data_IF_279313001626
#
_entry.id   IF_279313001626
#
_cell.length_a   1.000
_cell.length_b   1.000
_cell.length_c   1.000
_cell.angle_alpha   90.00
_cell.angle_beta   90.00
_cell.angle_gamma   90.00
#
_symmetry.space_group_name_H-M   'P 1'
#
loop_
_entity.id
_entity.type
_entity.pdbx_description
1 polymer ?
#
# COMPACT_ATOMS: atom_id res chain seq x y z
N UNK A 1 -11.23 13.85 -0.03
CA UNK A 1 -11.25 14.54 -1.86
C UNK A 1 -12.52 13.53 -2.20
N UNK A 2 -13.29 14.61 -3.07
CA UNK A 2 -14.27 13.85 -3.76
C UNK A 2 -14.02 14.17 -4.64
N UNK A 3 -14.13 13.22 -5.85
CA UNK A 3 -14.03 12.29 -7.59
C UNK A 3 -15.61 12.64 -7.76
N UNK A 4 -15.91 13.10 -8.97
CA UNK A 4 -17.23 13.10 -9.80
C UNK A 4 -16.50 11.57 -10.95
N UNK A 5 -17.73 10.73 -11.48
CA UNK A 5 -17.94 9.76 -12.18
C UNK A 5 -18.28 10.48 -13.46
N UNK A 6 -17.64 10.03 -14.32
CA UNK A 6 -18.38 11.00 -15.69
C UNK A 6 -19.04 10.06 -16.38
N UNK A 7 -19.90 10.45 -17.36
CA UNK A 7 -20.87 9.89 -18.18
C UNK A 7 -20.57 8.36 -18.68
N UNK A 8 -18.88 8.03 -18.73
CA UNK A 8 -18.90 6.97 -19.25
C UNK A 8 -18.31 5.74 -17.92
N UNK A 9 -18.44 6.31 -16.81
CA UNK A 9 -18.29 5.70 -15.58
C UNK A 9 -16.61 5.94 -15.30
N UNK A 10 -16.10 6.89 -15.50
CA UNK A 10 -14.58 6.95 -15.56
C UNK A 10 -14.20 8.24 -14.16
N UNK A 11 -13.26 7.74 -13.21
CA UNK A 11 -13.25 8.57 -12.26
C UNK A 11 -11.80 9.21 -12.53
N UNK A 12 -11.71 10.55 -13.16
CA UNK A 12 -10.36 10.78 -13.06
C UNK A 12 -9.48 10.93 -11.47
N UNK A 13 -7.96 10.70 -11.48
CA UNK A 13 -7.22 10.69 -10.94
C UNK A 13 -6.63 12.08 -10.67
N UNK A 14 -6.47 12.68 -9.18
CA UNK A 14 -5.86 14.11 -8.85
C UNK A 14 -4.11 13.76 -9.27
N UNK A 15 -3.54 14.98 -9.79
CA UNK A 15 -2.15 14.99 -10.04
C UNK A 15 -1.38 14.56 -8.83
N UNK A 16 -1.59 14.73 -7.85
CA UNK A 16 -0.62 14.18 -6.62
C UNK A 16 -0.94 12.69 -6.45
N UNK A 17 -2.28 12.52 -6.79
CA UNK A 17 -2.06 10.05 -6.72
C UNK A 17 -1.37 9.90 -7.45
N UNK A 18 -1.80 10.66 -9.25
CA UNK A 18 -1.03 9.79 -9.81
C UNK A 18 0.76 10.12 -10.08
N UNK A 19 0.95 10.99 -9.69
CA UNK A 19 2.72 11.30 -9.61
C UNK A 19 3.15 10.35 -8.24
N UNK A 20 2.37 9.82 -7.59
CA UNK A 20 2.82 9.19 -6.12
C UNK A 20 2.95 7.71 -6.72
N UNK A 21 4.20 7.37 -6.88
CA UNK A 21 4.52 5.77 -7.69
C UNK A 21 4.64 5.91 -8.88
N UNK A 22 4.26 6.92 -9.88
CA UNK A 22 3.74 7.11 -11.47
C UNK A 22 3.51 5.51 -11.86
N UNK A 23 2.40 4.94 -11.20
CA UNK A 23 1.59 3.87 -11.57
C UNK A 23 0.93 4.02 -13.18
N UNK A 24 1.22 2.96 -13.87
CA UNK A 24 0.27 2.97 -15.38
C UNK A 24 -0.84 2.52 -15.30
N UNK A 25 -0.95 1.06 -14.59
CA UNK A 25 -1.90 0.61 -14.10
C UNK A 25 -2.59 -0.26 -13.11
N UNK A 26 -3.65 -0.40 -12.56
CA UNK A 26 -4.45 -0.11 -11.22
C UNK A 26 -5.26 -1.54 -11.30
N UNK A 27 -4.85 -2.41 -10.13
CA UNK A 27 -6.08 -3.49 -9.91
C UNK A 27 -7.31 -2.60 -9.19
N UNK A 28 -8.23 -2.97 -9.89
CA UNK A 28 -9.35 -2.94 -9.15
C UNK A 28 -10.13 -3.90 -7.74
N UNK A 29 -10.24 -3.98 -7.04
CA UNK A 29 -10.49 -4.66 -5.91
C UNK A 29 -11.84 -4.27 -5.12
N UNK A 30 -12.93 -4.96 -5.35
CA UNK A 30 -14.61 -4.62 -4.64
C UNK A 30 -14.27 -5.21 -3.45
N UNK A 31 -14.73 -4.09 -2.37
CA UNK A 31 -14.61 -4.48 -1.10
C UNK A 31 -16.19 -4.29 -0.67
N UNK A 32 -16.27 -4.22 0.63
CA UNK A 32 -17.79 -4.65 0.87
C UNK A 32 -18.64 -2.80 1.70
N UNK A 33 -17.14 -2.08 0.97
CA UNK A 33 -17.63 -0.69 1.50
C UNK A 33 -17.49 0.36 0.21
N UNK A 34 -17.29 -0.36 -0.85
CA UNK A 34 -16.03 0.37 -1.77
C UNK A 34 -15.26 -0.26 -2.94
N UNK A 35 -14.56 0.62 -3.84
CA UNK A 35 -13.02 0.07 -4.56
C UNK A 35 -12.11 0.27 -3.65
N UNK A 36 -10.92 -0.46 -3.96
CA UNK A 36 -9.88 -0.31 -3.84
C UNK A 36 -8.89 -0.60 -5.13
N UNK A 37 -8.50 0.76 -5.39
CA UNK A 37 -7.19 0.89 -6.18
C UNK A 37 -5.90 0.21 -5.93
N UNK A 38 -5.43 -0.75 -6.63
CA UNK A 38 -4.15 -0.91 -6.31
C UNK A 38 -2.50 -0.85 -7.01
N UNK A 39 -1.94 -0.17 -7.21
CA UNK A 39 -1.01 0.39 -8.26
C UNK A 39 -0.39 -1.39 -8.46
N UNK A 40 -0.81 -1.32 -9.85
CA UNK A 40 -0.21 -2.64 -10.34
C UNK A 40 1.45 -2.56 -10.68
N UNK A 41 2.91 -3.02 -10.11
CA UNK A 41 4.11 -3.42 -9.95
C UNK A 41 4.36 -4.35 -11.46
N UNK A 42 5.39 -3.80 -12.57
CA UNK A 42 5.77 -4.69 -13.43
C UNK A 42 6.21 -6.04 -12.90
N UNK A 43 7.20 -5.84 -11.98
CA UNK A 43 7.24 -7.09 -11.33
C UNK A 43 7.63 -6.93 -9.33
N UNK A 44 6.38 -7.82 -9.31
CA UNK A 44 6.84 -7.57 -7.68
C UNK A 44 7.02 -9.11 -6.92
N UNK A 45 7.86 -9.33 -7.75
CA UNK A 45 8.78 -10.54 -6.94
C UNK A 45 9.63 -9.81 -6.36
N UNK A 46 10.36 -8.88 -7.65
CA UNK A 46 11.43 -7.95 -7.54
C UNK A 46 10.98 -6.72 -7.05
N UNK A 47 9.97 -6.42 -6.47
CA UNK A 47 9.54 -5.41 -4.94
C UNK A 47 9.74 -6.30 -4.34
N UNK A 48 9.23 -7.39 -3.45
CA UNK A 48 9.03 -8.19 -2.27
C UNK A 48 10.86 -8.28 -2.22
N UNK A 49 12.04 -8.87 -2.99
CA UNK A 49 12.79 -9.08 -2.84
C UNK A 49 13.91 -7.31 -2.04
N UNK A 50 13.29 -6.27 -2.90
CA UNK A 50 13.48 -4.52 -2.38
C UNK A 50 13.22 -4.24 -0.98
N UNK A 51 12.22 -4.77 -0.89
CA UNK A 51 11.37 -4.49 0.63
C UNK A 51 11.79 -5.27 1.37
N UNK A 52 12.55 -6.67 1.37
CA UNK A 52 12.82 -7.74 1.89
C UNK A 52 13.92 -7.21 2.55
N UNK A 53 15.00 -6.68 1.44
CA UNK A 53 16.75 -6.16 1.99
C UNK A 53 16.39 -5.17 3.01
N UNK A 54 15.85 -4.31 2.64
CA UNK A 54 15.02 -3.46 4.00
C UNK A 54 14.97 -3.65 5.03
N UNK A 55 14.64 -4.72 5.42
CA UNK A 55 14.24 -5.36 6.97
C UNK A 55 15.47 -5.71 7.82
N UNK A 56 15.65 -5.30 9.11
CA UNK A 56 16.83 -5.71 9.70
C UNK A 56 16.92 -6.87 9.82
N UNK A 57 18.45 -7.60 9.48
CA UNK A 57 18.77 -8.42 9.66
C UNK A 57 18.66 -9.13 11.32
N UNK A 58 17.30 -9.52 11.59
CA UNK A 58 17.37 -10.30 12.79
C UNK A 58 16.77 -11.51 12.80
N UNK A 59 16.73 -12.50 13.72
CA UNK A 59 15.86 -13.53 13.35
C UNK A 59 14.15 -13.14 13.45
N UNK A 60 13.29 -14.26 13.10
CA UNK A 60 12.16 -14.11 12.88
C UNK A 60 10.99 -14.06 14.57
N UNK A 61 11.64 -14.47 15.34
CA UNK A 61 11.26 -13.92 16.92
C UNK A 61 11.54 -12.85 17.41
N UNK A 62 12.71 -12.30 17.33
CA UNK A 62 12.94 -10.80 17.56
C UNK A 62 12.22 -9.76 16.69
N UNK A 63 12.76 -9.87 15.36
CA UNK A 63 11.56 -9.25 14.38
C UNK A 63 10.07 -9.48 14.94
N UNK A 64 9.13 -10.39 15.10
CA UNK A 64 7.83 -9.91 15.95
C UNK A 64 7.90 -9.82 17.21
N UNK A 65 8.95 -9.49 18.09
CA UNK A 65 8.69 -8.61 19.25
C UNK A 65 8.86 -7.64 18.97
N UNK A 66 10.01 -7.15 18.15
CA UNK A 66 9.88 -5.34 17.67
C UNK A 66 8.98 -5.07 17.29
N UNK A 67 7.93 -5.72 16.19
CA UNK A 67 7.01 -5.12 15.19
C UNK A 67 5.62 -5.27 16.33
N UNK A 68 6.20 -6.11 17.34
CA UNK A 68 5.03 -6.00 18.83
C UNK A 68 5.01 -4.82 19.34
N UNK A 69 6.34 -4.59 19.89
CA UNK A 69 6.94 -3.76 20.78
C UNK A 69 6.21 -2.06 20.07
N UNK A 70 6.39 -1.87 18.81
CA UNK A 70 6.11 -0.85 18.15
C UNK A 70 4.66 -0.29 17.97
N UNK A 71 3.81 -1.95 17.44
CA UNK A 71 2.36 -1.32 17.46
C UNK A 71 1.83 -1.30 18.54
N UNK A 72 2.34 -1.53 20.33
CA UNK A 72 2.01 -1.36 21.56
C UNK A 72 2.58 0.24 21.72
N UNK A 73 3.11 0.77 21.47
CA UNK A 73 3.59 2.09 21.48
C UNK A 73 3.02 3.08 20.63
N UNK A 74 2.84 2.30 19.26
CA UNK A 74 1.66 3.46 18.44
C UNK A 74 0.38 4.08 19.29
N UNK A 75 -0.58 2.55 19.79
CA UNK A 75 -1.62 2.75 20.35
C UNK A 75 -1.58 2.99 21.78
N UNK A 76 -0.52 3.59 22.45
CA UNK A 76 -0.09 3.75 24.08
C UNK A 76 -0.57 3.00 25.00
N UNK A 77 0.16 2.07 24.32
CA UNK A 77 -0.55 1.18 25.87
C UNK A 77 0.94 1.14 26.61
N UNK A 78 2.16 1.36 25.94
CA UNK A 78 3.61 1.63 26.55
C UNK A 78 4.12 3.01 26.05
#
# INVERSE_FOLDING_TARGET
MIVKVDKKGRVYLPKEIREKGKPKEFYVVELPYGIMLVPRVEDPIKVLEDEGEKLPNLDIKELKKVIREEAEKEIGLR
#
